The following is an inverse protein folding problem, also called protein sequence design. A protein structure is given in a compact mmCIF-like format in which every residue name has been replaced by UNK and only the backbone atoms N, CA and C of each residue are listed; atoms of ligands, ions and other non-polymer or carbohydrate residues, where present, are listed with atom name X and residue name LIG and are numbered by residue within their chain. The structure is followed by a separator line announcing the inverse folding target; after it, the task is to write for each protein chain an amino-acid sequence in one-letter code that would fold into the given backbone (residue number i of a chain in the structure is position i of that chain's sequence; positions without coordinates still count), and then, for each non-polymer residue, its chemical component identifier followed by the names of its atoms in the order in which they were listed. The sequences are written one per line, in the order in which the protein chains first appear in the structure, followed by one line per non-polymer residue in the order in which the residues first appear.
data_IF_672495306910
#
_entry.id   IF_672495306910
#
_cell.length_a   1.000
_cell.length_b   1.000
_cell.length_c   1.000
_cell.angle_alpha   90.00
_cell.angle_beta   90.00
_cell.angle_gamma   90.00
#
_symmetry.space_group_name_H-M   'P 1'
#
loop_
_entity.id
_entity.type
_entity.pdbx_description
1 polymer ?
#
# COMPACT_ATOMS: atom_id res chain seq x y z
N UNK A 1 14.15 21.99 -3.40
CA UNK A 1 12.38 21.73 -2.28
C UNK A 1 11.99 20.95 -2.87
N UNK A 2 12.13 19.55 -2.32
CA UNK A 2 11.78 18.57 -2.68
C UNK A 2 9.99 18.29 -2.06
N UNK A 3 9.13 18.05 -2.55
CA UNK A 3 7.67 17.84 -2.21
C UNK A 3 7.38 17.23 -0.64
N UNK A 4 7.78 18.25 0.47
CA UNK A 4 7.54 18.32 1.16
C UNK A 4 5.47 18.84 1.10
N UNK A 5 5.04 19.01 0.60
CA UNK A 5 3.85 18.07 0.37
C UNK A 5 3.28 17.56 1.33
N UNK A 6 3.05 17.82 3.13
CA UNK A 6 2.23 16.74 3.58
C UNK A 6 0.88 16.31 2.98
N UNK A 7 0.81 14.85 3.20
CA UNK A 7 -0.54 14.13 3.23
C UNK A 7 -1.40 14.72 3.34
N UNK A 8 -2.87 15.07 2.76
CA UNK A 8 -3.93 15.43 2.99
C UNK A 8 -4.39 14.32 4.21
N UNK A 9 -4.83 14.73 5.46
CA UNK A 9 -5.13 13.92 6.44
C UNK A 9 -6.38 12.95 6.17
N UNK A 10 -7.19 13.47 5.55
CA UNK A 10 -8.03 13.08 5.56
C UNK A 10 -8.22 11.99 4.06
N UNK A 11 -7.06 12.39 3.11
CA UNK A 11 -6.83 11.14 2.22
C UNK A 11 -6.17 10.22 2.43
N UNK A 12 -5.59 10.37 3.68
CA UNK A 12 -4.56 8.80 4.79
C UNK A 12 -5.61 8.18 5.64
N UNK A 13 -7.18 9.07 6.22
CA UNK A 13 -8.15 8.47 6.57
C UNK A 13 -9.00 7.69 6.02
N UNK A 14 -9.16 8.16 4.49
CA UNK A 14 -9.79 7.33 3.65
C UNK A 14 -8.96 6.16 3.29
N UNK A 15 -7.62 5.61 2.95
CA UNK A 15 -7.02 4.49 2.82
C UNK A 15 -6.56 3.71 3.84
N UNK A 16 -6.65 4.26 4.89
CA UNK A 16 -6.66 3.73 6.11
C UNK A 16 -8.28 2.78 6.40
N UNK A 17 -9.45 3.51 6.40
CA UNK A 17 -10.59 2.76 6.65
C UNK A 17 -10.39 1.97 5.64
N UNK A 18 -10.56 1.87 4.17
CA UNK A 18 -10.38 0.94 3.07
C UNK A 18 -9.30 -0.17 3.69
N UNK A 19 -8.30 -0.38 4.13
CA UNK A 19 -7.62 -1.09 4.68
C UNK A 19 -7.80 -1.76 5.53
N UNK A 20 -8.84 -0.67 6.69
CA UNK A 20 -9.16 -1.70 7.93
C UNK A 20 -10.38 -2.36 7.15
N UNK A 21 -11.38 -1.75 6.54
CA UNK A 21 -12.67 -3.09 5.91
C UNK A 21 -12.06 -4.17 5.07
N UNK A 22 -11.04 -4.06 4.30
CA UNK A 22 -10.08 -5.83 3.91
C UNK A 22 -9.63 -5.86 4.74
N UNK A 23 -9.16 -5.70 5.70
CA UNK A 23 -8.93 -6.61 7.22
C UNK A 23 -9.89 -7.24 7.62
N UNK A 24 -11.17 -6.69 7.87
CA UNK A 24 -12.11 -7.52 8.86
C UNK A 24 -13.07 -8.27 7.62
N UNK A 25 -13.16 -8.18 6.27
CA UNK A 25 -13.55 -9.00 5.59
C UNK A 25 -13.16 -10.40 5.07
N UNK A 26 -11.23 -10.29 5.37
CA UNK A 26 -10.50 -11.46 5.42
C UNK A 26 -10.65 -12.17 6.34
N UNK A 27 -11.05 -11.58 7.87
CA UNK A 27 -10.86 -12.31 9.09
C UNK A 27 -11.99 -13.25 9.30
N UNK A 28 -13.14 -12.25 8.63
CA UNK A 28 -14.55 -12.78 8.56
C UNK A 28 -14.88 -13.66 7.80
N UNK A 29 -14.22 -13.72 6.41
CA UNK A 29 -14.10 -14.65 5.06
C UNK A 29 -15.33 -13.76 4.59
N UNK A 30 -15.76 -12.95 4.43
CA UNK A 30 -17.15 -12.03 3.63
C UNK A 30 -16.20 -11.05 2.58
N UNK A 31 -17.30 -11.51 1.61
CA UNK A 31 -17.20 -10.82 -0.09
C UNK A 31 -15.81 -11.40 -0.52
N UNK A 32 -15.37 -10.25 -1.75
CA UNK A 32 -14.32 -10.43 -2.53
C UNK A 32 -13.47 -9.39 -2.07
N UNK A 33 -11.82 -10.10 -1.97
CA UNK A 33 -11.05 -9.26 -1.27
C UNK A 33 -10.33 -8.63 -2.81
N UNK A 34 -9.25 -7.01 -1.99
CA UNK A 34 -8.73 -6.58 -2.95
C UNK A 34 -7.61 -7.79 -3.52
N UNK A 35 -7.24 -8.97 -3.37
CA UNK A 35 -6.01 -9.34 -3.16
C UNK A 35 -5.67 -9.34 -4.87
N UNK A 36 -4.51 -9.38 -4.88
CA UNK A 36 -4.11 -9.41 -6.43
C UNK A 36 -4.56 -8.09 -7.32
N UNK A 37 -4.99 -7.28 -6.74
CA UNK A 37 -4.98 -5.66 -7.31
C UNK A 37 -4.65 -4.55 -6.55
N UNK A 38 -4.05 -3.44 -7.53
CA UNK A 38 -3.71 -2.46 -6.67
C UNK A 38 -4.99 -0.97 -6.91
N UNK A 39 -5.53 -0.63 -5.72
CA UNK A 39 -6.60 0.40 -5.84
C UNK A 39 -5.59 1.51 -5.55
N UNK A 40 -6.42 2.16 -6.60
CA UNK A 40 -5.84 3.63 -6.71
C UNK A 40 -7.15 4.88 -6.31
N UNK A 41 -6.82 5.86 -5.50
CA UNK A 41 -7.72 6.76 -5.09
C UNK A 41 -7.01 8.20 -5.65
N UNK A 42 -7.66 9.05 -6.59
CA UNK A 42 -7.27 10.28 -6.95
C UNK A 42 -8.58 11.20 -6.47
N UNK A 43 -8.07 11.67 -5.29
CA UNK A 43 -8.80 12.73 -4.23
C UNK A 43 -8.72 13.95 -4.94
N UNK A 44 -8.33 14.44 -6.10
CA UNK A 44 -8.93 16.00 -6.59
C UNK A 44 -9.93 15.28 -7.71
N UNK A 45 -10.29 13.94 -8.24
CA UNK A 45 -11.25 13.94 -9.01
C UNK A 45 -11.86 12.57 -8.32
N UNK A 46 -12.06 12.59 -7.18
CA UNK A 46 -12.70 11.49 -5.92
C UNK A 46 -13.06 10.23 -7.07
N UNK A 47 -11.90 9.65 -7.70
CA UNK A 47 -11.90 8.20 -8.91
C UNK A 47 -11.23 7.49 -7.89
N UNK A 48 -11.73 6.17 -8.17
CA UNK A 48 -11.33 5.37 -7.68
C UNK A 48 -10.67 4.02 -8.94
N UNK A 49 -9.68 3.28 -9.17
CA UNK A 49 -9.42 2.62 -10.00
C UNK A 49 -8.79 1.27 -9.46
N UNK A 50 -9.39 0.37 -9.77
CA UNK A 50 -8.84 -1.02 -9.46
C UNK A 50 -8.09 -1.45 -11.28
N UNK A 51 -6.86 -1.82 -10.58
CA UNK A 51 -5.93 -1.87 -11.67
C UNK A 51 -5.45 -3.62 -11.33
N UNK A 52 -5.31 -4.86 -11.95
CA UNK A 52 -5.12 -5.96 -12.08
C UNK A 52 -3.72 -6.24 -12.18
N UNK A 53 -3.30 -6.69 -10.61
CA UNK A 53 -1.69 -7.29 -10.27
C UNK A 53 -1.60 -8.53 -10.69
N UNK A 54 -0.71 -9.20 -12.04
CA UNK A 54 -0.65 -10.14 -11.68
C UNK A 54 0.99 -10.78 -11.32
N UNK A 55 0.96 -11.81 -10.69
CA UNK A 55 2.19 -12.42 -10.41
C UNK A 55 3.55 -12.46 -11.29
N UNK A 56 4.65 -11.98 -10.91
CA UNK A 56 5.78 -12.04 -12.08
C UNK A 56 6.32 -13.52 -11.61
N UNK A 57 6.37 -14.15 -12.53
CA UNK A 57 7.82 -15.59 -12.30
C UNK A 57 9.21 -14.88 -12.07
N UNK A 58 9.45 -14.04 -13.15
CA UNK A 58 10.79 -13.12 -12.65
C UNK A 58 11.08 -12.30 -11.57
N UNK A 59 10.15 -13.03 -10.55
CA UNK A 59 10.19 -11.59 -9.16
C UNK A 59 11.45 -12.52 -8.48
N UNK A 60 11.98 -11.36 -8.02
CA UNK A 60 13.35 -12.19 -7.10
C UNK A 60 12.96 -12.23 -5.37
N UNK A 61 11.33 -11.80 -5.52
CA UNK A 61 11.24 -12.13 -4.00
C UNK A 61 10.32 -13.42 -4.13
N UNK A 62 9.44 -13.13 -5.04
CA UNK A 62 8.30 -14.31 -4.66
C UNK A 62 8.49 -15.08 -6.14
N UNK A 63 9.28 -15.21 -7.17
CA UNK A 63 9.29 -15.97 -7.88
C UNK A 63 9.60 -17.52 -7.73
N UNK A 64 9.47 -18.42 -8.46
CA UNK A 64 10.43 -20.02 -8.37
C UNK A 64 11.63 -20.15 -7.83
N UNK A 65 12.12 -18.96 -8.25
CA UNK A 65 13.60 -18.80 -7.77
C UNK A 65 13.92 -17.80 -7.07
N UNK A 66 13.54 -17.37 -5.65
CA UNK A 66 13.57 -15.60 -5.60
C UNK A 66 15.60 -16.28 -5.06
N UNK A 67 15.86 -14.59 -5.30
CA UNK A 67 17.35 -14.31 -5.38
C UNK A 67 17.32 -12.94 -4.04
N UNK A 68 16.34 -12.47 -3.50
CA UNK A 68 16.38 -11.86 -2.36
C UNK A 68 15.86 -12.29 -1.10
N UNK A 69 16.55 -12.86 -0.25
CA UNK A 69 16.34 -13.40 1.11
C UNK A 69 15.75 -12.63 2.25
N UNK A 70 16.69 -11.84 2.55
CA UNK A 70 16.43 -10.72 3.44
C UNK A 70 16.45 -9.44 3.11
N UNK A 71 15.21 -9.03 3.88
CA UNK A 71 15.16 -7.22 3.90
C UNK A 71 16.40 -6.39 4.07
N UNK A 72 16.59 -5.04 3.29
CA UNK A 72 17.59 -4.12 3.50
C UNK A 72 17.13 -3.43 4.46
N UNK A 73 17.76 -3.57 5.66
CA UNK A 73 17.37 -2.73 6.64
C UNK A 73 17.89 -0.85 6.49
N UNK A 74 17.14 0.45 6.21
CA UNK A 74 17.34 1.53 5.96
C UNK A 74 17.62 2.33 7.30
N UNK A 75 18.53 2.34 8.17
CA UNK A 75 18.20 3.05 9.28
C UNK A 75 17.48 4.88 8.60
N UNK A 76 16.38 4.78 9.28
CA UNK A 76 15.40 6.20 9.05
C UNK A 76 15.76 7.15 10.08
N UNK A 77 16.59 8.40 9.59
CA UNK A 77 16.62 8.98 10.31
C UNK A 77 15.43 9.91 10.46
N UNK A 78 15.02 9.86 11.47
CA UNK A 78 13.82 10.41 11.97
C UNK A 78 14.17 11.57 12.17
N UNK A 79 13.06 12.43 11.69
CA UNK A 79 13.20 14.23 11.66
C UNK A 79 13.17 14.65 13.72
N UNK A 80 13.59 15.10 14.17
CA UNK A 80 13.52 15.19 15.50
C UNK A 80 12.62 16.74 15.36
N UNK A 81 10.93 15.56 15.60
CA UNK A 81 10.10 17.11 15.60
C UNK A 81 10.12 17.72 17.13
N UNK A 82 11.08 19.24 16.80
CA UNK A 82 12.03 20.13 17.81
C UNK A 82 10.18 20.90 18.11
N UNK A 83 9.75 19.69 20.00
CA UNK A 83 8.21 21.09 20.03
C UNK A 83 8.97 21.84 20.41
#
# INVERSE_FOLDING_TARGET
TCRQAGVVGAVAGVIGALQAVEAIKYLVGAGDLLTGYMLTYDALKMEFRKIKLPRRESCEVCGPHPTILKPFDYEQKACDLKS
#
